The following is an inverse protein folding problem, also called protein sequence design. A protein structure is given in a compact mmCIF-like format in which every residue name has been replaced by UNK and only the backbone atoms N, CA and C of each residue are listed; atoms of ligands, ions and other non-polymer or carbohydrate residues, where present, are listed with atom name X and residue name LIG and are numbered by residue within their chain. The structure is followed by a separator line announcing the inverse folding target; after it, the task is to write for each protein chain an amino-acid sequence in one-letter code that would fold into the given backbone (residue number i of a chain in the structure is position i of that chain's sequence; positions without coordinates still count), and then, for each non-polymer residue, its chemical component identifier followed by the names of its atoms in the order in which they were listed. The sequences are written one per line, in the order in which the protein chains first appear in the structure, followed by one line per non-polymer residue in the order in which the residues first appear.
data_IF_782715972294
#
_entry.id   IF_782715972294
#
_cell.length_a   1.000
_cell.length_b   1.000
_cell.length_c   1.000
_cell.angle_alpha   90.00
_cell.angle_beta   90.00
_cell.angle_gamma   90.00
#
_symmetry.space_group_name_H-M   'P 1'
#
loop_
_entity.id
_entity.type
_entity.pdbx_description
1 polymer ?
#
# COMPACT_ATOMS: atom_id res chain seq x y z
N UNK A 1 33.02 19.33 -8.96
CA UNK A 1 32.06 18.20 -9.68
C UNK A 1 32.99 16.96 -10.16
N UNK A 2 32.51 16.05 -10.10
CA UNK A 2 32.96 14.56 -10.37
C UNK A 2 31.69 13.84 -10.82
N UNK A 3 31.63 13.70 -12.21
CA UNK A 3 31.01 13.03 -13.43
C UNK A 3 31.58 11.53 -13.29
N UNK A 4 30.74 10.65 -12.95
CA UNK A 4 31.35 9.00 -13.10
C UNK A 4 30.15 8.81 -14.10
N UNK A 5 30.67 9.03 -15.39
CA UNK A 5 29.98 8.17 -16.47
C UNK A 5 30.29 6.74 -16.46
N UNK A 6 29.11 6.05 -16.01
CA UNK A 6 29.35 4.09 -16.38
C UNK A 6 29.44 3.57 -15.08
N UNK A 7 28.36 3.52 -14.21
CA UNK A 7 28.03 3.05 -13.45
C UNK A 7 26.58 2.37 -13.72
N UNK A 8 26.94 0.76 -14.55
CA UNK A 8 25.96 -0.02 -14.69
C UNK A 8 24.84 -0.17 -13.82
N UNK A 9 24.60 1.28 -12.83
CA UNK A 9 22.92 0.73 -11.76
C UNK A 9 22.27 -0.03 -12.59
N UNK A 10 22.35 -1.45 -12.19
CA UNK A 10 21.33 -2.40 -12.34
C UNK A 10 19.84 -2.44 -12.29
N UNK A 11 19.37 -1.90 -13.19
CA UNK A 11 17.64 -1.58 -12.95
C UNK A 11 16.84 -1.22 -11.71
N UNK A 12 17.16 -2.92 -11.44
CA UNK A 12 17.40 -3.84 -10.00
C UNK A 12 16.82 -2.66 -8.63
N UNK A 13 18.00 -2.16 -9.00
CA UNK A 13 18.53 -1.78 -7.65
C UNK A 13 18.84 -0.27 -7.27
N UNK A 14 17.32 0.34 -6.78
CA UNK A 14 17.32 1.47 -6.93
C UNK A 14 18.20 2.41 -5.69
N UNK A 15 18.80 2.89 -5.50
CA UNK A 15 19.60 3.62 -4.01
C UNK A 15 18.55 4.89 -3.57
N UNK A 16 17.95 4.80 -2.69
CA UNK A 16 16.76 5.82 -1.65
C UNK A 16 17.90 7.42 -2.04
N UNK A 17 17.07 8.27 -1.95
CA UNK A 17 17.91 9.44 -1.65
C UNK A 17 17.21 9.38 0.03
N UNK A 18 18.18 10.24 0.86
CA UNK A 18 18.80 9.95 2.37
C UNK A 18 16.54 10.18 2.96
N UNK A 19 15.79 10.93 2.47
CA UNK A 19 14.48 11.53 2.86
C UNK A 19 13.83 10.68 2.72
N UNK A 20 13.54 9.41 2.09
CA UNK A 20 12.70 8.54 1.65
C UNK A 20 13.28 7.42 2.73
N UNK A 21 14.49 7.20 3.33
CA UNK A 21 14.58 6.20 4.22
C UNK A 21 14.32 6.93 5.59
N UNK A 22 14.36 7.76 5.98
CA UNK A 22 13.59 8.66 7.08
C UNK A 22 12.27 8.64 7.16
N UNK A 23 11.71 9.07 5.67
CA UNK A 23 10.04 8.76 5.79
C UNK A 23 9.85 6.99 6.00
N UNK A 24 10.95 6.30 5.47
CA UNK A 24 10.05 4.87 5.26
C UNK A 24 10.44 4.34 6.72
N UNK A 25 11.86 4.68 7.20
CA UNK A 25 12.10 4.45 8.81
C UNK A 25 11.13 4.60 10.01
N UNK A 26 10.19 5.84 9.65
CA UNK A 26 9.12 6.58 10.38
C UNK A 26 7.90 6.09 10.51
N UNK A 27 7.40 5.39 8.69
CA UNK A 27 6.49 4.68 8.78
C UNK A 27 6.04 3.81 9.59
N UNK A 28 7.56 3.09 9.33
CA UNK A 28 7.63 1.74 9.82
C UNK A 28 7.31 1.16 11.37
N UNK A 29 7.20 2.51 12.09
CA UNK A 29 7.55 2.32 13.68
C UNK A 29 6.41 2.83 13.96
N UNK A 30 5.51 3.74 13.62
CA UNK A 30 4.40 4.50 14.20
C UNK A 30 3.34 5.11 12.30
N UNK A 31 2.09 5.37 13.02
CA UNK A 31 0.97 5.98 11.76
C UNK A 31 1.83 7.02 11.40
N UNK A 32 1.66 7.43 10.16
CA UNK A 32 1.86 8.65 9.71
C UNK A 32 1.42 9.14 8.52
N UNK A 33 1.19 10.30 8.14
CA UNK A 33 0.91 11.05 6.87
C UNK A 33 2.22 11.88 6.17
N UNK A 34 2.40 11.11 5.11
CA UNK A 34 3.97 11.46 4.52
C UNK A 34 2.99 12.05 2.76
N UNK A 35 3.59 13.66 2.94
CA UNK A 35 3.68 14.43 1.90
C UNK A 35 5.00 13.87 0.96
N UNK A 36 4.80 13.44 -0.37
CA UNK A 36 5.72 12.92 -1.33
C UNK A 36 5.45 13.86 -2.40
N UNK A 37 6.52 14.34 -2.85
CA UNK A 37 6.28 15.07 -4.72
C UNK A 37 7.11 14.25 -5.16
N UNK A 38 6.22 13.28 -6.39
CA UNK A 38 6.28 12.81 -7.40
C UNK A 38 5.76 11.25 -6.79
N UNK A 39 5.39 10.48 -8.15
CA UNK A 39 4.44 9.54 -8.34
C UNK A 39 5.70 8.19 -7.87
N UNK A 40 6.76 8.58 -8.58
CA UNK A 40 7.73 7.46 -8.35
C UNK A 40 8.42 7.36 -6.43
N UNK A 41 8.42 8.46 -6.15
CA UNK A 41 8.56 8.82 -4.71
C UNK A 41 7.57 8.00 -4.00
N UNK A 42 6.04 8.17 -4.16
CA UNK A 42 5.10 7.65 -3.72
C UNK A 42 4.92 5.88 -3.93
N UNK A 43 5.09 5.66 -5.35
CA UNK A 43 5.45 3.83 -5.18
C UNK A 43 6.17 2.94 -4.54
N UNK A 44 7.94 3.83 -4.38
CA UNK A 44 8.52 3.39 -4.26
C UNK A 44 8.33 3.05 -2.46
N UNK A 45 7.96 4.28 -1.66
CA UNK A 45 8.25 4.38 -0.18
C UNK A 45 6.31 3.14 0.00
N UNK A 46 5.35 3.08 -0.91
CA UNK A 46 4.80 1.93 -0.84
C UNK A 46 4.72 0.74 -0.75
N UNK A 47 6.07 0.51 -1.99
CA UNK A 47 6.42 -0.91 -2.01
C UNK A 47 7.29 -1.64 -0.77
N UNK A 48 7.98 -0.14 -0.74
CA UNK A 48 9.29 -0.59 0.73
C UNK A 48 8.37 -0.47 1.63
N UNK A 49 7.35 0.04 2.25
CA UNK A 49 6.60 -0.53 3.72
C UNK A 49 5.76 -1.64 3.91
N UNK A 50 5.29 -2.20 2.41
CA UNK A 50 4.97 -3.43 1.84
C UNK A 50 5.66 -4.59 2.24
N UNK A 51 6.71 -4.61 1.24
CA UNK A 51 7.59 -5.52 1.76
C UNK A 51 8.62 -5.63 3.11
N UNK A 52 8.73 -4.55 3.67
CA UNK A 52 8.95 -4.40 4.78
C UNK A 52 8.48 -4.44 6.25
N UNK A 53 6.90 -4.89 6.13
CA UNK A 53 5.72 -5.43 7.02
C UNK A 53 5.46 -6.60 6.41
N UNK A 54 6.27 -7.45 5.39
CA UNK A 54 5.31 -8.30 4.99
C UNK A 54 5.93 -9.52 5.51
N UNK A 55 6.58 -9.81 6.68
CA UNK A 55 6.89 -10.58 7.83
C UNK A 55 5.91 -11.15 8.57
N UNK A 56 5.17 -9.40 8.97
CA UNK A 56 3.85 -9.99 9.99
C UNK A 56 2.66 -10.15 9.02
N UNK A 57 2.61 -10.46 7.98
CA UNK A 57 1.58 -11.27 7.00
C UNK A 57 2.09 -12.89 7.12
N UNK A 58 1.09 -13.64 8.20
CA UNK A 58 1.30 -14.78 8.61
C UNK A 58 0.64 -15.66 7.89
N UNK A 59 0.90 -16.18 6.92
CA UNK A 59 -0.22 -17.12 5.78
C UNK A 59 -0.83 -18.09 6.08
N UNK A 60 0.16 -18.97 7.33
CA UNK A 60 -0.75 -20.50 7.47
C UNK A 60 -1.46 -20.18 9.15
N UNK A 61 -1.65 -18.95 9.57
CA UNK A 61 -2.31 -18.79 11.18
C UNK A 61 -3.62 -18.33 10.43
N UNK A 62 -4.54 -19.21 11.98
CA UNK A 62 -6.18 -18.54 12.04
C UNK A 62 -6.07 -16.85 12.16
N UNK A 63 -4.99 -16.39 12.46
CA UNK A 63 -5.24 -15.01 12.52
C UNK A 63 -4.02 -14.12 11.78
N UNK A 64 -4.76 -14.79 10.09
CA UNK A 64 -4.09 -14.23 9.07
C UNK A 64 -4.29 -12.79 9.10
N UNK A 65 -3.17 -11.71 8.82
CA UNK A 65 -3.39 -10.23 8.95
C UNK A 65 -2.86 -10.01 7.22
N UNK A 66 -4.05 -8.95 6.35
CA UNK A 66 -3.53 -8.66 5.07
C UNK A 66 -3.21 -7.10 5.54
N UNK A 67 -2.35 -6.61 4.05
CA UNK A 67 -2.21 -5.21 3.86
C UNK A 67 -3.22 -4.68 3.17
N UNK A 68 -3.79 -3.42 3.07
CA UNK A 68 -4.99 -2.73 2.81
C UNK A 68 -4.04 -1.65 1.92
N UNK A 69 -4.12 -1.50 0.71
CA UNK A 69 -3.83 -0.33 -0.09
C UNK A 69 -5.23 -0.26 -0.96
N UNK A 70 -5.61 1.26 -0.18
CA UNK A 70 -6.70 2.27 -1.05
C UNK A 70 -6.42 3.49 -2.24
N UNK A 71 -6.38 2.80 -3.41
CA UNK A 71 -5.93 4.40 -4.30
C UNK A 71 -7.10 4.66 -4.77
N UNK A 72 -7.21 5.19 -6.40
CA UNK A 72 -7.54 5.83 -6.95
C UNK A 72 -7.69 4.41 -8.26
N UNK A 73 -8.73 4.59 -9.14
CA UNK A 73 -9.05 3.88 -9.97
C UNK A 73 -7.76 4.21 -11.26
N UNK A 74 -7.25 4.82 -11.71
CA UNK A 74 -6.63 5.20 -12.51
C UNK A 74 -4.84 4.70 -12.39
N UNK A 75 -5.00 4.50 -10.92
CA UNK A 75 -3.50 4.28 -10.06
C UNK A 75 -3.34 2.90 -10.27
N UNK A 76 -4.35 2.19 -9.91
CA UNK A 76 -5.03 0.90 -9.60
C UNK A 76 -4.01 -0.19 -10.44
N UNK A 77 -4.01 -0.06 -11.81
CA UNK A 77 -2.95 -1.12 -12.61
C UNK A 77 -1.53 -0.49 -13.00
N UNK A 78 -1.14 0.40 -12.25
CA UNK A 78 0.22 0.68 -12.05
C UNK A 78 0.97 -0.29 -11.26
N UNK A 79 -0.07 0.52 -9.75
CA UNK A 79 0.02 -0.37 -8.17
C UNK A 79 0.43 -2.00 -8.60
N UNK A 80 -1.10 -2.64 -8.97
CA UNK A 80 -1.14 -3.96 -9.10
C UNK A 80 0.33 -4.49 -10.03
N UNK A 81 0.82 -3.66 -10.87
CA UNK A 81 1.82 -4.82 -12.12
C UNK A 81 3.07 -4.42 -10.87
N UNK A 82 3.03 -3.02 -10.02
CA UNK A 82 4.45 -3.07 -9.09
C UNK A 82 4.87 -3.86 -7.98
N UNK A 83 3.63 -4.16 -7.45
CA UNK A 83 3.35 -5.28 -6.15
C UNK A 83 4.07 -7.12 -6.83
N UNK A 84 3.19 -6.86 -8.07
CA UNK A 84 3.50 -8.26 -8.51
C UNK A 84 5.09 -8.50 -8.77
N UNK A 85 5.42 -7.24 -9.86
CA UNK A 85 6.70 -7.80 -9.91
C UNK A 85 7.88 -7.13 -9.35
N UNK A 86 7.51 -6.56 -7.99
CA UNK A 86 8.74 -5.70 -7.64
C UNK A 86 8.66 -6.73 -5.52
N UNK A 87 7.87 -7.32 -5.81
CA UNK A 87 7.60 -7.65 -4.32
C UNK A 87 7.46 -9.51 -4.95
N UNK A 88 7.15 -10.33 -3.64
CA UNK A 88 6.70 -11.85 -4.02
C UNK A 88 5.30 -12.07 -2.96
N UNK A 89 4.61 -11.01 -2.83
CA UNK A 89 3.82 -10.82 -2.68
C UNK A 89 2.58 -11.27 -3.65
N UNK A 90 1.27 -11.04 -3.63
CA UNK A 90 0.02 -12.20 -4.21
C UNK A 90 -0.92 -10.55 -3.97
N UNK A 91 -1.18 -9.29 -5.20
CA UNK A 91 -1.95 -8.74 -4.60
C UNK A 91 -3.36 -9.22 -5.60
N UNK A 92 -4.80 -8.63 -4.58
CA UNK A 92 -6.03 -8.89 -5.04
C UNK A 92 -6.61 -7.25 -5.20
N UNK A 93 -7.11 -7.13 -6.58
CA UNK A 93 -7.97 -5.84 -6.62
C UNK A 93 -9.61 -5.89 -6.48
N UNK A 94 -10.76 -5.38 -6.05
CA UNK A 94 -11.24 -5.67 -5.48
C UNK A 94 -12.30 -4.63 -6.21
N UNK A 95 -12.99 -5.58 -7.59
CA UNK A 95 -13.64 -4.54 -8.36
C UNK A 95 -14.95 -4.74 -8.05
N UNK A 96 -15.66 -5.71 -7.37
CA UNK A 96 -16.73 -6.15 -6.85
C UNK A 96 -16.84 -6.96 -5.85
N UNK A 97 -17.72 -6.57 -5.18
CA UNK A 97 -17.77 -7.53 -3.79
C UNK A 97 -18.33 -9.07 -3.39
N UNK A 98 -18.68 -9.44 -4.92
CA UNK A 98 -19.48 -10.89 -4.77
C UNK A 98 -18.27 -12.13 -4.95
N UNK A 99 -18.19 -12.83 -3.79
CA UNK A 99 -17.54 -13.60 -3.58
C UNK A 99 -16.46 -13.79 -3.01
N UNK A 100 -15.76 -12.70 -2.30
CA UNK A 100 -14.35 -12.08 -2.38
C UNK A 100 -13.87 -13.67 -1.38
N UNK A 101 -12.73 -13.96 -1.77
CA UNK A 101 -11.82 -14.83 -1.00
C UNK A 101 -10.51 -14.40 -1.06
N UNK A 102 -9.93 -13.78 0.45
CA UNK A 102 -8.66 -13.38 0.65
C UNK A 102 -7.78 -14.35 1.24
N UNK A 103 -7.42 -15.76 1.02
CA UNK A 103 -6.96 -16.42 1.64
C UNK A 103 -5.82 -16.83 0.33
N UNK A 104 -5.47 -16.55 -0.62
CA UNK A 104 -4.87 -16.82 -1.83
C UNK A 104 -3.95 -15.60 -1.83
N UNK A 105 -4.35 -14.21 -0.72
CA UNK A 105 -3.70 -13.20 -1.05
C UNK A 105 -3.05 -12.55 -0.17
N UNK A 106 -2.32 -11.56 0.04
CA UNK A 106 -1.33 -11.08 0.77
C UNK A 106 -1.72 -9.42 0.87
N UNK A 107 -2.16 -8.83 -0.14
CA UNK A 107 -2.25 -7.69 -0.63
C UNK A 107 -3.45 -7.31 -1.24
N UNK A 108 -4.08 -6.52 -0.10
CA UNK A 108 -6.04 -6.11 -0.81
C UNK A 108 -5.90 -4.92 -1.50
N UNK A 109 -6.22 -4.76 -2.42
CA UNK A 109 -5.96 -2.90 -3.42
C UNK A 109 -7.61 -2.91 -3.72
N UNK A 110 -7.74 -1.54 -3.31
CA UNK A 110 -8.93 -1.39 -3.55
C UNK A 110 -9.58 0.08 -3.43
N UNK A 111 -10.50 1.35 -4.48
CA UNK A 111 -11.10 2.19 -4.35
C UNK A 111 -11.65 2.69 -2.47
N UNK A 112 -11.43 3.56 -2.75
CA UNK A 112 -12.32 4.77 -1.52
C UNK A 112 -13.81 3.65 -1.09
N UNK A 113 -14.42 3.84 -2.27
CA UNK A 113 -16.12 3.06 -2.22
C UNK A 113 -16.34 1.81 -1.80
N UNK A 114 -15.15 0.74 -2.54
CA UNK A 114 -15.37 -0.51 -2.19
C UNK A 114 -14.36 -1.19 -0.71
N UNK A 115 -13.66 -0.26 -0.44
CA UNK A 115 -12.89 -0.09 0.72
C UNK A 115 -14.17 0.20 1.68
N UNK A 116 -14.63 0.91 1.81
CA UNK A 116 -16.17 1.51 2.50
C UNK A 116 -17.21 0.43 2.86
N UNK A 117 -17.40 -0.03 1.36
CA UNK A 117 -18.40 -1.56 1.37
C UNK A 117 -18.01 -2.59 2.17
N UNK A 118 -16.90 -3.11 2.01
CA UNK A 118 -15.53 -4.36 2.15
C UNK A 118 -16.21 -4.54 4.32
N UNK A 119 -15.59 -2.78 4.95
CA UNK A 119 -15.76 -2.88 6.19
C UNK A 119 -17.24 -2.48 6.58
N UNK A 120 -18.12 -1.65 6.19
CA UNK A 120 -19.50 -1.61 6.27
C UNK A 120 -20.36 -3.53 6.29
N UNK A 121 -20.32 -3.74 5.07
CA UNK A 121 -20.55 -5.55 5.23
C UNK A 121 -19.71 -6.58 5.60
N UNK A 122 -18.86 -6.40 6.61
CA UNK A 122 -17.66 -6.56 7.73
C UNK A 122 -17.11 -8.13 7.06
N UNK A 123 -16.79 -7.84 5.56
CA UNK A 123 -15.85 -8.72 4.56
C UNK A 123 -14.20 -8.67 5.77
N UNK A 124 -13.66 -7.56 6.10
CA UNK A 124 -12.86 -7.33 6.82
C UNK A 124 -12.77 -6.37 7.93
N UNK A 125 -12.28 -7.25 8.60
CA UNK A 125 -12.11 -6.41 10.00
C UNK A 125 -10.78 -5.43 10.71
N UNK A 126 -10.42 -4.40 11.46
CA UNK A 126 -9.13 -3.75 11.27
C UNK A 126 -8.06 -4.26 12.08
N UNK A 127 -8.77 -5.27 13.18
CA UNK A 127 -8.03 -6.45 13.59
C UNK A 127 -6.98 -6.76 12.75
N UNK A 128 -7.77 -7.86 11.40
CA UNK A 128 -7.37 -8.73 10.51
C UNK A 128 -6.39 -7.52 9.67
N UNK A 129 -6.03 -6.41 10.02
CA UNK A 129 -4.65 -5.61 9.14
C UNK A 129 -3.64 -5.71 9.34
N UNK A 130 -2.29 -5.95 9.22
CA UNK A 130 -0.68 -5.68 9.34
C UNK A 130 -0.33 -3.75 9.12
N UNK A 131 -1.18 -3.79 7.90
CA UNK A 131 -0.94 -2.51 7.29
C UNK A 131 -2.44 -1.73 6.27
N UNK A 132 -2.54 -0.81 6.66
CA UNK A 132 -3.49 0.60 5.68
C UNK A 132 -2.17 1.45 5.17
N UNK A 133 -2.62 1.47 3.97
CA UNK A 133 -2.21 2.44 3.18
C UNK A 133 -3.41 3.26 2.51
N UNK A 134 -3.49 4.84 2.68
CA UNK A 134 -4.35 5.58 1.89
C UNK A 134 -3.55 6.56 0.93
N UNK A 135 -3.56 6.21 -0.42
CA UNK A 135 -2.99 7.14 -1.62
C UNK A 135 -4.01 8.39 -1.84
N UNK A 136 -3.39 9.42 -1.90
CA UNK A 136 -3.77 10.66 -1.84
C UNK A 136 -4.82 11.40 -0.57
N UNK A 137 -4.27 10.76 0.48
CA UNK A 137 -5.27 11.06 1.86
C UNK A 137 -5.64 12.27 1.54
N UNK A 138 -5.05 12.84 1.46
CA UNK A 138 -5.40 14.93 1.23
C UNK A 138 -6.92 15.36 0.88
N UNK A 139 -7.29 13.92 0.06
CA UNK A 139 -8.84 13.81 -0.48
C UNK A 139 -10.01 13.52 0.25
N UNK A 140 -9.27 13.16 1.63
CA UNK A 140 -10.07 12.63 2.79
C UNK A 140 -10.80 13.77 3.66
N UNK A 141 -12.38 14.26 3.34
CA UNK A 141 -12.81 15.34 3.36
C UNK A 141 -13.74 14.83 4.69
N UNK A 142 -13.76 15.53 5.82
CA UNK A 142 -14.59 15.21 6.87
C UNK A 142 -15.91 15.46 6.47
N UNK A 143 -16.93 15.15 6.08
CA UNK A 143 -18.21 15.32 5.55
C UNK A 143 -18.72 15.76 6.95
N UNK A 144 -18.76 16.37 7.67
CA UNK A 144 -19.45 16.87 9.12
C UNK A 144 -20.71 16.70 8.58
N UNK A 145 -21.54 15.77 9.02
CA UNK A 145 -22.94 15.82 9.06
C UNK A 145 -23.45 16.35 10.12
N UNK A 146 -23.33 17.93 10.32
CA UNK A 146 -24.34 18.50 10.79
C UNK A 146 -25.58 18.20 10.37
N UNK A 147 -26.21 17.21 10.82
CA UNK A 147 -27.64 16.91 11.33
C UNK A 147 -27.98 18.10 12.94
N UNK A 148 -28.69 19.54 12.52
CA UNK A 148 -29.52 20.17 12.78
C UNK A 148 -31.04 20.21 12.04
#
# INVERSE_FOLDING_TARGET
MALTFGDNIHTKTFTPQEYLVEVLSSAKNKNVIISLEGITNKVFVILKLIRELAFKIHRKSEKRKWTLLVLEETEIDQYMFSIKHLTDLKPLVIRSINHLDFNNYEVIVTTENQCLEIFEKKYLHFDQLNLAIFNNCQKIIVKNSTLF
#
